data_IF_411248157607
#
_entry.id   IF_411248157607
#
_cell.length_a   1.000
_cell.length_b   1.000
_cell.length_c   1.000
_cell.angle_alpha   90.00
_cell.angle_beta   90.00
_cell.angle_gamma   90.00
#
_symmetry.space_group_name_H-M   'P 1'
#
loop_
_entity.id
_entity.type
_entity.pdbx_description
1 polymer ?
#
# COMPACT_ATOMS: atom_id res chain seq x y z
N UNK A 1 23.26 -13.04 -10.70
CA UNK A 1 21.44 -11.87 -10.49
C UNK A 1 22.95 -10.61 -10.38
N UNK A 2 22.55 -9.69 -11.44
CA UNK A 2 22.69 -8.18 -11.17
C UNK A 2 21.78 -7.87 -10.20
N UNK A 3 22.13 -6.66 -10.62
CA UNK A 3 22.00 -5.47 -9.20
C UNK A 3 20.34 -4.90 -10.18
N UNK A 4 19.89 -5.22 -11.17
CA UNK A 4 18.51 -4.83 -11.32
C UNK A 4 17.68 -5.97 -10.46
N UNK A 5 18.13 -7.45 -10.97
CA UNK A 5 17.47 -8.85 -10.59
C UNK A 5 17.08 -8.05 -8.94
N UNK A 6 18.25 -8.02 -8.00
CA UNK A 6 18.40 -8.20 -6.68
C UNK A 6 17.25 -6.70 -6.25
N UNK A 7 17.19 -5.88 -7.23
CA UNK A 7 16.04 -4.66 -6.81
C UNK A 7 14.80 -4.93 -6.35
N UNK A 8 14.44 -5.63 -8.09
CA UNK A 8 13.31 -6.23 -8.41
C UNK A 8 12.73 -7.66 -7.04
N UNK A 9 13.60 -8.35 -6.99
CA UNK A 9 13.40 -9.32 -5.63
C UNK A 9 13.04 -8.57 -4.59
N UNK A 10 14.16 -7.64 -4.30
CA UNK A 10 14.00 -6.53 -2.80
C UNK A 10 12.59 -6.01 -2.87
N UNK A 11 12.15 -5.64 -3.53
CA UNK A 11 10.70 -4.48 -3.63
C UNK A 11 9.54 -5.95 -3.43
N UNK A 12 9.78 -7.03 -4.17
CA UNK A 12 8.49 -7.86 -4.29
C UNK A 12 8.94 -8.44 -2.70
N UNK A 13 10.05 -9.05 -2.39
CA UNK A 13 10.18 -10.02 -1.00
C UNK A 13 9.68 -8.67 0.43
N UNK A 14 9.70 -7.90 0.30
CA UNK A 14 9.84 -6.88 1.51
C UNK A 14 8.14 -6.29 1.71
N UNK A 15 7.28 -6.90 0.45
CA UNK A 15 5.87 -6.95 0.47
C UNK A 15 4.91 -5.95 1.40
N UNK A 16 5.14 -4.68 1.19
CA UNK A 16 4.51 -3.90 2.09
C UNK A 16 2.95 -3.46 1.99
N UNK A 17 3.18 -3.93 0.61
CA UNK A 17 1.44 -3.53 0.52
C UNK A 17 0.57 -4.83 0.69
N UNK A 18 0.60 -5.51 1.15
CA UNK A 18 -0.19 -7.10 1.79
C UNK A 18 -0.13 -6.86 3.20
N UNK A 19 1.14 -6.43 3.75
CA UNK A 19 0.98 -5.31 5.10
C UNK A 19 -0.03 -4.49 5.55
N UNK A 20 0.05 -4.09 4.50
CA UNK A 20 -0.39 -2.23 4.56
C UNK A 20 -2.64 -2.93 4.43
N UNK A 21 -2.29 -4.32 3.63
CA UNK A 21 -3.85 -4.05 3.23
C UNK A 21 -4.22 -5.37 4.42
N UNK A 22 -3.21 -5.91 4.94
CA UNK A 22 -3.72 -6.65 6.19
C UNK A 22 -4.25 -5.60 7.63
N UNK A 23 -3.43 -4.38 7.68
CA UNK A 23 -3.83 -3.79 8.76
C UNK A 23 -5.11 -2.39 8.53
N UNK A 24 -5.45 -2.72 7.03
CA UNK A 24 -6.71 -2.40 6.51
C UNK A 24 -8.24 -3.16 6.51
N UNK A 25 -7.96 -4.63 6.36
CA UNK A 25 -8.79 -5.36 6.49
C UNK A 25 -9.21 -5.57 8.39
N UNK A 26 -7.90 -5.57 9.15
CA UNK A 26 -7.81 -5.33 10.23
C UNK A 26 -9.14 -4.21 11.23
N UNK A 27 -8.67 -3.10 10.78
CA UNK A 27 -9.44 -1.81 10.74
C UNK A 27 -10.74 -1.66 10.44
N UNK A 28 -11.21 -2.53 9.09
CA UNK A 28 -12.54 -2.63 8.96
C UNK A 28 -13.34 -3.35 9.44
N UNK A 29 -12.71 -4.83 10.18
CA UNK A 29 -13.40 -5.41 10.82
C UNK A 29 -13.89 -4.33 12.39
N UNK A 30 -13.09 -3.78 12.86
CA UNK A 30 -12.90 -2.86 14.14
C UNK A 30 -13.90 -1.42 13.91
N UNK A 31 -14.09 -0.96 12.15
CA UNK A 31 -15.57 -0.18 11.96
C UNK A 31 -16.50 -1.02 12.05
N UNK A 32 -16.96 -2.49 11.49
CA UNK A 32 -18.08 -3.15 11.86
C UNK A 32 -18.78 -3.27 13.37
N UNK A 33 -17.51 -3.78 14.16
CA UNK A 33 -17.85 -4.15 15.29
C UNK A 33 -18.16 -2.58 16.14
N UNK A 34 -17.34 -0.97 15.65
CA UNK A 34 -17.95 -0.25 16.36
C UNK A 34 -19.20 -0.07 16.12
N UNK A 35 -19.30 0.25 14.48
CA UNK A 35 -21.11 0.40 13.62
C UNK A 35 -22.07 -0.79 14.59
N UNK A 36 -21.90 -2.03 15.29
CA UNK A 36 -22.96 -2.75 15.88
C UNK A 36 -23.53 -2.11 17.31
N UNK A 37 -22.16 -1.56 17.46
CA UNK A 37 -22.15 -0.43 19.42
C UNK A 37 -22.81 0.33 19.36
N UNK A 38 -22.64 0.89 18.35
CA UNK A 38 -23.48 2.00 17.90
C UNK A 38 -25.09 2.20 17.51
N UNK A 39 -25.32 1.14 16.97
CA UNK A 39 -26.89 0.88 16.72
C UNK A 39 -27.29 0.79 18.17
N UNK A 40 -26.85 0.01 18.62
CA UNK A 40 -26.94 -0.71 20.54
C UNK A 40 -27.56 0.97 20.93
N UNK A 41 -26.46 1.36 20.95
CA UNK A 41 -26.40 2.70 21.71
C UNK A 41 -27.77 3.41 21.35
N UNK A 42 -28.06 3.75 20.18
CA UNK A 42 -28.82 4.72 19.65
C UNK A 42 -30.47 3.92 19.93
N UNK A 43 -30.33 2.17 19.87
CA UNK A 43 -31.69 1.98 19.91
C UNK A 43 -32.02 1.98 21.88
N UNK A 44 -31.04 2.53 22.39
CA UNK A 44 -31.32 2.39 24.09
C UNK A 44 -31.05 3.73 24.63
N UNK A 45 -31.40 4.96 23.52
CA UNK A 45 -30.95 6.25 24.13
C UNK A 45 -29.73 6.81 24.73
N UNK A 46 -28.94 5.80 24.81
CA UNK A 46 -27.59 6.04 25.32
C UNK A 46 -26.04 7.42 24.80
N UNK A 47 -26.88 8.15 24.84
CA UNK A 47 -26.41 9.78 24.10
C UNK A 47 -24.94 9.74 24.13
N UNK A 48 -24.73 9.12 25.03
CA UNK A 48 -23.21 9.89 25.54
C UNK A 48 -22.10 8.68 24.81
N UNK A 49 -22.61 7.88 24.94
CA UNK A 49 -22.33 6.27 24.55
C UNK A 49 -22.39 6.42 22.77
N UNK A 50 -23.04 6.98 22.45
CA UNK A 50 -23.54 7.25 20.98
C UNK A 50 -21.99 8.13 20.56
N UNK A 51 -22.03 9.22 21.34
CA UNK A 51 -21.21 10.21 20.86
C UNK A 51 -19.17 9.98 21.33
N UNK A 52 -19.41 8.81 22.06
CA UNK A 52 -18.05 8.12 21.81
C UNK A 52 -17.35 7.43 21.11
N UNK A 53 -18.65 6.68 20.74
CA UNK A 53 -18.58 5.72 19.18
C UNK A 53 -18.44 6.48 18.18
N UNK A 54 -19.27 7.71 17.91
CA UNK A 54 -19.09 8.30 16.79
C UNK A 54 -17.77 8.87 16.97
N UNK A 55 -16.94 9.09 17.49
CA UNK A 55 -15.24 9.99 17.30
C UNK A 55 -14.58 8.34 17.06
N UNK A 56 -14.83 7.85 17.36
CA UNK A 56 -13.97 6.49 17.58
C UNK A 56 -14.11 5.60 16.23
N UNK A 57 -15.75 5.99 15.37
CA UNK A 57 -16.00 5.46 14.19
C UNK A 57 -15.02 6.48 13.32
N UNK A 58 -15.15 7.92 13.52
CA UNK A 58 -14.34 9.02 12.59
C UNK A 58 -13.17 8.51 12.40
N UNK A 59 -12.27 8.58 13.57
CA UNK A 59 -11.25 8.19 13.58
C UNK A 59 -10.73 7.13 12.84
N UNK A 60 -11.48 5.86 12.81
CA UNK A 60 -10.91 4.94 12.03
C UNK A 60 -11.31 5.08 10.57
N UNK A 61 -12.29 5.70 10.34
CA UNK A 61 -12.07 6.29 8.64
C UNK A 61 -11.15 6.99 8.20
N UNK A 62 -10.70 8.01 9.56
CA UNK A 62 -9.33 8.58 8.90
C UNK A 62 -8.43 7.68 8.74
N UNK A 63 -7.99 6.82 9.61
CA UNK A 63 -6.82 6.29 9.45
C UNK A 63 -6.88 4.82 8.69
N UNK A 64 -8.26 4.48 7.91
CA UNK A 64 -8.25 3.79 6.62
C UNK A 64 -8.00 4.44 5.52
N UNK A 65 -8.65 5.97 5.73
CA UNK A 65 -7.57 6.46 4.84
C UNK A 65 -6.72 7.17 4.59
N UNK A 66 -6.29 7.02 5.05
CA UNK A 66 -4.39 7.36 5.38
C UNK A 66 -3.82 5.79 4.97
N UNK A 67 -4.32 4.82 5.19
CA UNK A 67 -3.59 4.04 4.75
C UNK A 67 -3.84 3.44 3.31
N UNK A 68 -5.16 3.58 2.84
CA UNK A 68 -5.25 3.29 1.51
C UNK A 68 -4.03 4.64 0.99
N UNK A 69 -3.76 5.78 1.05
CA UNK A 69 -2.78 6.66 0.58
C UNK A 69 -1.61 5.89 0.60
N UNK A 70 -0.80 5.53 1.60
CA UNK A 70 0.15 4.95 1.77
C UNK A 70 0.04 3.75 1.07
N UNK A 71 -1.04 2.70 0.55
CA UNK A 71 -0.83 1.83 -0.08
C UNK A 71 -0.73 2.01 -1.36
N UNK A 72 -1.30 3.24 -2.24
CA UNK A 72 -1.65 3.53 -3.39
C UNK A 72 -0.22 4.21 -3.90
N UNK A 73 0.63 5.23 -2.43
CA UNK A 73 1.92 5.55 -2.87
C UNK A 73 3.22 4.34 -3.00
N UNK A 74 2.76 2.99 -1.98
CA UNK A 74 3.88 1.99 -2.28
C UNK A 74 3.81 1.27 -3.69
N UNK A 75 2.70 1.42 -4.14
CA UNK A 75 2.29 0.72 -5.57
C UNK A 75 2.96 1.39 -6.16
N UNK A 76 2.59 2.92 -6.17
CA UNK A 76 3.39 3.75 -7.09
C UNK A 76 4.84 4.04 -7.13
N UNK A 77 5.56 3.78 -5.97
CA UNK A 77 6.73 3.64 -5.99
C UNK A 77 7.39 2.39 -6.15
N UNK A 78 6.84 0.98 -6.56
CA UNK A 78 7.40 -0.09 -6.75
C UNK A 78 7.14 -0.57 -8.10
N UNK A 79 6.05 0.31 -8.69
CA UNK A 79 5.66 0.77 -10.41
C UNK A 79 7.18 1.16 -11.12
N UNK A 80 7.31 2.66 -10.30
CA UNK A 80 8.43 3.65 -11.02
C UNK A 80 9.93 2.75 -10.53
N UNK A 81 9.97 1.93 -9.46
CA UNK A 81 11.26 1.57 -9.39
C UNK A 81 11.67 0.19 -10.28
N UNK A 82 10.19 -0.57 -10.52
CA UNK A 82 10.46 -1.44 -11.96
C UNK A 82 10.65 -0.96 -13.15
N UNK A 83 9.85 0.40 -13.64
CA UNK A 83 10.08 0.99 -14.88
C UNK A 83 11.66 1.31 -15.14
N UNK A 84 12.16 2.25 -13.67
CA UNK A 84 13.93 2.54 -14.02
C UNK A 84 14.51 1.29 -14.02
N UNK A 85 13.89 0.17 -13.52
CA UNK A 85 15.27 -0.62 -13.44
C UNK A 85 15.49 -1.49 -14.93
N UNK A 86 13.98 -1.38 -15.37
CA UNK A 86 13.55 -2.30 -17.23
C UNK A 86 14.56 -1.18 -17.69
N UNK A 87 14.50 0.41 -17.79
CA UNK A 87 14.84 1.21 -18.39
C UNK A 87 16.29 1.39 -18.39
N UNK A 88 17.30 0.93 -17.55
CA UNK A 88 18.36 0.80 -17.73
C UNK A 88 18.84 -0.42 -18.13
N UNK A 89 18.50 -1.91 -17.89
CA UNK A 89 18.43 -2.54 -18.73
C UNK A 89 18.87 -2.38 -20.25
N UNK A 90 18.15 -2.03 -20.70
CA UNK A 90 17.54 -1.96 -22.11
C UNK A 90 18.80 -0.48 -22.40
N UNK A 91 19.07 0.24 -21.84
CA UNK A 91 19.91 1.45 -22.16
C UNK A 91 21.37 0.55 -22.29
N UNK A 92 21.36 -0.92 -20.93
CA UNK A 92 22.88 -1.30 -21.10
C UNK A 92 23.18 -2.43 -22.41
N UNK A 93 21.71 -2.80 -22.48
CA UNK A 93 21.46 -3.74 -23.68
C UNK A 93 21.83 -2.81 -25.35
N UNK A 94 21.44 -1.82 -25.35
CA UNK A 94 21.76 -0.89 -26.43
C UNK A 94 23.20 -0.50 -26.42
N UNK A 95 23.80 -0.13 -25.59
CA UNK A 95 25.10 0.38 -25.89
C UNK A 95 26.37 -0.85 -25.51
N UNK A 96 25.84 -2.34 -25.36
CA UNK A 96 26.55 -3.69 -25.77
C UNK A 96 26.24 -3.85 -27.12
N UNK A 97 24.70 -3.67 -27.96
CA UNK A 97 24.89 -3.83 -29.22
C UNK A 97 25.63 -2.92 -30.32
N UNK A 98 25.88 -1.59 -29.65
CA UNK A 98 26.43 -0.47 -30.77
C UNK A 98 28.12 -0.37 -30.41
N UNK A 99 28.52 -0.92 -29.22
CA UNK A 99 29.62 -1.35 -29.33
C UNK A 99 30.25 -2.80 -29.73
N UNK A 100 29.19 -3.66 -30.20
CA UNK A 100 29.38 -4.96 -31.61
C UNK A 100 29.59 -4.46 -32.63
N UNK A 101 28.89 -3.60 -33.34
CA UNK A 101 28.82 -3.00 -34.62
C UNK A 101 30.38 -2.76 -34.99
N UNK A 102 31.00 -2.16 -34.09
CA UNK A 102 32.18 -1.14 -34.55
C UNK A 102 33.64 -2.04 -34.59
N UNK A 103 33.29 -3.11 -34.41
CA UNK A 103 34.41 -4.13 -35.28
C UNK A 103 34.20 -5.31 -36.24
N UNK A 104 33.52 -4.94 -37.25
CA UNK A 104 33.63 -6.16 -38.84
C UNK A 104 33.43 -4.98 -39.96
#
# INVERSE_FOLDING_TARGET
MNYSEKIEETVECTDLGNKIQSCMDYLATEIEAVEQTREWAIKNNEFRLQQEINNAWKSHYVALSILKSIREDNERMNDEIVMIVKNEQEKSASVQSANSTDNA
#
